data_IF_183252192376
#
_entry.id   IF_183252192376
#
_cell.length_a   1.000
_cell.length_b   1.000
_cell.length_c   1.000
_cell.angle_alpha   90.00
_cell.angle_beta   90.00
_cell.angle_gamma   90.00
#
_symmetry.space_group_name_H-M   'P 1'
#
loop_
_entity.id
_entity.type
_entity.pdbx_description
1 polymer ?
#
# COMPACT_ATOMS: atom_id res chain seq x y z
N UNK A 1 -27.42 -19.71 8.96
CA UNK A 1 -26.25 -19.68 10.00
C UNK A 1 -25.22 -20.31 9.13
N UNK A 2 -24.76 -20.75 8.13
CA UNK A 2 -23.76 -21.48 7.35
C UNK A 2 -22.38 -21.28 6.50
N UNK A 3 -22.78 -19.73 6.11
CA UNK A 3 -21.45 -19.48 5.43
C UNK A 3 -20.33 -18.69 6.27
N UNK A 4 -20.72 -18.20 7.28
CA UNK A 4 -19.59 -17.89 8.13
C UNK A 4 -18.22 -19.35 8.51
N UNK A 5 -19.13 -19.84 8.54
CA UNK A 5 -17.80 -21.43 9.26
C UNK A 5 -16.62 -21.99 7.90
N UNK A 6 -17.04 -21.16 6.29
CA UNK A 6 -16.18 -21.52 5.52
C UNK A 6 -15.10 -20.57 4.96
N UNK A 7 -15.26 -19.48 5.81
CA UNK A 7 -13.82 -18.33 5.39
C UNK A 7 -12.66 -18.82 6.05
N UNK A 8 -11.44 -18.06 5.10
CA UNK A 8 -10.26 -18.39 4.63
C UNK A 8 -9.74 -17.83 6.23
N UNK A 9 -8.26 -17.95 6.80
CA UNK A 9 -8.03 -17.39 8.14
C UNK A 9 -7.92 -15.42 7.71
N UNK A 10 -7.34 -15.51 6.58
CA UNK A 10 -7.62 -13.87 6.01
C UNK A 10 -8.66 -13.13 5.95
N UNK A 11 -9.42 -14.17 5.65
CA UNK A 11 -10.99 -13.45 5.24
C UNK A 11 -11.47 -12.83 6.36
N UNK A 12 -11.18 -13.76 7.71
CA UNK A 12 -11.60 -13.78 9.12
C UNK A 12 -10.94 -12.41 9.68
N UNK A 13 -9.92 -12.41 8.73
CA UNK A 13 -8.98 -10.74 9.47
C UNK A 13 -9.85 -9.78 9.03
N UNK A 14 -9.90 -9.70 7.68
CA UNK A 14 -10.40 -8.67 7.66
C UNK A 14 -12.17 -8.20 7.61
N UNK A 15 -12.63 -9.43 7.38
CA UNK A 15 -13.91 -9.32 8.22
C UNK A 15 -13.99 -8.56 9.26
N UNK A 16 -12.96 -8.80 10.56
CA UNK A 16 -13.07 -8.70 11.89
C UNK A 16 -11.86 -7.05 12.16
N UNK A 17 -11.89 -7.06 11.04
CA UNK A 17 -10.91 -5.97 10.98
C UNK A 17 -11.29 -4.51 11.48
N UNK A 18 -12.78 -4.04 11.56
CA UNK A 18 -13.18 -3.04 11.77
C UNK A 18 -12.43 -1.43 10.16
N UNK A 19 -13.26 -2.17 9.28
CA UNK A 19 -12.01 -1.24 8.04
C UNK A 19 -10.84 -1.54 8.20
N UNK A 20 -10.36 -2.67 7.82
CA UNK A 20 -8.72 -2.50 7.86
C UNK A 20 -7.93 -1.63 8.68
N UNK A 21 -8.63 -1.54 9.81
CA UNK A 21 -7.65 -0.92 11.26
C UNK A 21 -7.18 -2.06 12.14
N UNK A 22 -7.55 -2.81 12.65
CA UNK A 22 -7.20 -4.24 12.96
C UNK A 22 -6.29 -3.40 14.61
N UNK A 23 -5.50 -4.09 14.91
CA UNK A 23 -4.68 -3.45 16.06
C UNK A 23 -3.68 -2.74 15.68
N UNK A 24 -3.45 -2.31 14.57
CA UNK A 24 -2.25 -1.38 13.62
C UNK A 24 -1.79 -0.25 14.50
N UNK A 25 -2.71 0.54 15.13
CA UNK A 25 -2.14 1.68 16.13
C UNK A 25 -1.43 1.21 17.35
N UNK A 26 -1.59 0.16 17.79
CA UNK A 26 -1.25 -0.52 19.54
C UNK A 26 0.03 -1.32 18.60
N UNK A 27 -0.07 -2.10 17.71
CA UNK A 27 0.60 -2.73 17.31
C UNK A 27 2.33 -1.47 16.94
N UNK A 28 1.94 -0.04 16.21
CA UNK A 28 2.76 0.55 15.92
C UNK A 28 3.57 1.07 16.78
N UNK A 29 2.92 1.37 18.15
CA UNK A 29 3.28 2.11 19.51
C UNK A 29 4.17 1.27 20.35
N UNK A 30 4.14 -0.53 19.84
CA UNK A 30 4.93 -1.29 21.17
C UNK A 30 6.50 -1.31 20.21
N UNK A 31 7.13 -0.89 21.02
CA UNK A 31 8.60 -0.65 20.89
C UNK A 31 8.99 -1.35 21.54
N UNK A 32 8.50 -2.88 21.75
CA UNK A 32 9.39 -4.06 22.54
C UNK A 32 9.58 -4.53 20.61
N UNK A 33 9.14 -4.73 20.01
CA UNK A 33 9.38 -5.63 18.77
C UNK A 33 9.42 -5.12 18.02
N UNK A 34 10.46 -5.02 16.90
CA UNK A 34 10.89 -4.37 15.53
C UNK A 34 9.31 -5.10 14.36
N UNK A 35 8.52 -6.10 14.84
CA UNK A 35 7.46 -6.85 14.03
C UNK A 35 6.13 -6.02 14.57
N UNK A 36 5.32 -6.14 13.76
CA UNK A 36 3.53 -6.16 14.07
C UNK A 36 2.75 -7.43 14.37
N UNK A 37 1.95 -7.51 15.00
CA UNK A 37 0.84 -8.53 15.07
C UNK A 37 0.73 -9.82 13.97
N UNK A 38 0.32 -10.67 14.21
CA UNK A 38 0.32 -11.46 13.13
C UNK A 38 -1.20 -11.03 12.28
N UNK A 39 -1.92 -10.78 12.21
CA UNK A 39 -3.36 -10.28 12.16
C UNK A 39 -3.23 -8.78 10.87
N UNK A 40 -2.39 -8.11 11.58
CA UNK A 40 -2.04 -6.37 11.58
C UNK A 40 -0.56 -7.01 10.21
N UNK A 41 -0.16 -7.92 9.99
CA UNK A 41 0.52 -8.21 8.73
C UNK A 41 0.17 -8.36 7.51
N UNK A 42 -1.28 -8.59 7.47
CA UNK A 42 -1.94 -8.86 6.75
C UNK A 42 -3.20 -7.50 6.37
N UNK A 43 -3.56 -6.77 7.40
CA UNK A 43 -4.15 -5.38 7.01
C UNK A 43 -3.00 -4.46 6.37
N UNK A 44 -1.55 -4.33 7.02
CA UNK A 44 -0.89 -3.26 6.88
C UNK A 44 -0.94 -3.25 5.30
N UNK A 45 -1.17 -4.43 4.37
CA UNK A 45 -0.87 -4.53 3.18
C UNK A 45 -1.55 -3.58 2.49
N UNK A 46 -2.63 -3.36 3.08
CA UNK A 46 -3.93 -2.79 2.19
C UNK A 46 -3.62 -1.43 2.40
N UNK A 47 -2.73 -1.03 3.14
CA UNK A 47 -1.99 0.44 3.27
C UNK A 47 -0.58 0.56 2.62
N UNK A 48 -0.31 -0.68 1.70
CA UNK A 48 0.64 -0.25 0.72
C UNK A 48 1.99 -0.71 1.44
N UNK A 49 2.44 -1.65 2.41
CA UNK A 49 3.18 -1.72 3.14
C UNK A 49 3.51 -3.58 3.41
N UNK A 50 4.18 -4.04 3.34
CA UNK A 50 5.26 -5.44 3.65
C UNK A 50 6.03 -4.98 4.98
N UNK A 51 5.73 -6.32 5.98
CA UNK A 51 6.67 -6.69 6.78
C UNK A 51 7.86 -7.48 6.51
N UNK A 52 9.10 -7.42 6.37
CA UNK A 52 10.15 -8.41 5.77
C UNK A 52 10.96 -8.37 6.82
N UNK A 53 11.87 -9.43 6.47
CA UNK A 53 13.04 -9.31 7.74
C UNK A 53 14.39 -9.99 6.99
N UNK A 54 15.63 -9.81 7.11
CA UNK A 54 16.64 -9.47 7.04
C UNK A 54 17.01 -11.00 7.25
N UNK A 55 16.74 -11.66 6.03
CA UNK A 55 17.11 -13.69 6.02
C UNK A 55 18.89 -13.38 6.05
N UNK A 56 19.69 -13.29 5.73
CA UNK A 56 21.00 -13.16 5.55
C UNK A 56 21.46 -13.12 7.31
N UNK A 57 20.66 -12.48 7.84
CA UNK A 57 20.59 -12.57 9.36
C UNK A 57 20.18 -13.15 10.34
N UNK A 58 19.16 -14.24 10.15
CA UNK A 58 18.86 -15.09 10.83
C UNK A 58 19.12 -15.59 11.83
N UNK A 59 20.24 -16.66 11.12
CA UNK A 59 21.01 -17.81 11.99
C UNK A 59 21.87 -17.02 13.12
N UNK A 60 22.35 -15.63 12.27
CA UNK A 60 23.73 -14.99 12.96
C UNK A 60 22.55 -14.44 14.42
N UNK A 61 21.42 -13.58 14.33
CA UNK A 61 20.40 -13.36 15.26
C UNK A 61 19.87 -14.53 16.34
N UNK A 62 19.68 -15.75 15.57
CA UNK A 62 19.22 -16.48 16.53
C UNK A 62 19.92 -17.04 17.42
N UNK A 63 21.51 -16.96 17.01
CA UNK A 63 22.57 -17.89 18.00
C UNK A 63 22.28 -16.61 19.09
N UNK A 64 22.14 -15.57 18.65
CA UNK A 64 22.56 -14.01 19.87
C UNK A 64 20.69 -13.82 20.88
N UNK A 65 20.34 -15.16 20.58
CA UNK A 65 18.88 -14.63 20.69
C UNK A 65 17.80 -13.34 20.55
N UNK A 66 18.48 -12.94 19.32
CA UNK A 66 18.02 -12.01 19.07
C UNK A 66 16.61 -12.14 18.27
N UNK A 67 15.57 -10.92 18.38
CA UNK A 67 14.51 -11.29 17.01
C UNK A 67 15.04 -11.39 15.78
N UNK A 68 14.38 -11.31 14.61
CA UNK A 68 14.47 -11.13 13.12
C UNK A 68 15.24 -9.69 13.15
N UNK A 69 15.69 -9.37 12.27
CA UNK A 69 16.00 -8.04 11.81
C UNK A 69 14.63 -7.56 11.17
N UNK A 70 13.74 -7.09 11.48
CA UNK A 70 12.50 -6.99 10.73
C UNK A 70 12.58 -5.46 10.20
N UNK A 71 12.17 -5.20 9.00
CA UNK A 71 12.07 -3.66 7.96
C UNK A 71 10.55 -4.33 7.28
N UNK A 72 10.73 -3.44 7.05
CA UNK A 72 8.75 -2.52 5.89
C UNK A 72 9.57 -2.10 4.41
N UNK A 73 8.66 -2.66 3.34
CA UNK A 73 8.85 -2.29 2.13
C UNK A 73 7.46 -1.50 1.78
N UNK A 74 7.51 -0.12 1.57
CA UNK A 74 6.31 0.60 0.95
C UNK A 74 6.40 0.29 -0.88
N UNK A 75 4.93 0.38 -0.87
CA UNK A 75 4.56 0.60 -2.39
C UNK A 75 3.82 1.67 -2.60
N UNK A 76 3.90 2.88 -3.61
CA UNK A 76 2.90 4.17 -3.74
C UNK A 76 1.98 3.55 -4.94
N UNK A 77 1.02 4.44 -4.91
CA UNK A 77 -0.19 4.44 -5.77
C UNK A 77 -0.23 5.39 -6.57
N UNK A 78 0.53 5.13 -7.83
CA UNK A 78 0.67 6.26 -9.02
C UNK A 78 -0.22 5.34 -10.36
N UNK A 79 -0.90 6.12 -10.37
CA UNK A 79 -1.76 5.89 -11.36
C UNK A 79 -1.35 6.09 -12.76
N UNK A 80 -1.24 5.08 -14.03
CA UNK A 80 -0.44 5.43 -14.98
C UNK A 80 0.98 5.93 -15.03
N UNK A 81 1.50 5.39 -13.75
CA UNK A 81 3.07 5.76 -14.03
C UNK A 81 3.40 7.35 -13.67
N UNK A 82 2.47 8.48 -13.62
CA UNK A 82 2.51 9.73 -14.00
C UNK A 82 3.22 10.06 -12.30
N UNK A 83 3.93 11.05 -12.41
CA UNK A 83 4.98 11.53 -11.29
C UNK A 83 5.25 13.36 -12.22
N UNK A 84 4.87 14.22 -10.94
CA UNK A 84 5.92 15.50 -11.20
C UNK A 84 7.20 15.66 -10.69
N UNK A 85 7.80 16.13 -11.15
CA UNK A 85 9.06 16.44 -10.77
C UNK A 85 9.15 16.95 -9.54
N UNK A 86 8.03 17.39 -9.06
CA UNK A 86 8.86 17.28 -7.42
C UNK A 86 8.06 16.72 -6.51
N UNK A 87 7.61 15.66 -7.13
CA UNK A 87 7.15 14.24 -6.70
C UNK A 87 8.16 13.35 -6.51
N UNK A 88 9.28 13.72 -7.48
CA UNK A 88 10.14 12.58 -7.85
C UNK A 88 11.00 12.90 -7.23
N UNK A 89 11.52 14.51 -6.72
CA UNK A 89 12.21 14.84 -5.94
C UNK A 89 12.14 14.64 -4.49
N UNK A 90 10.66 14.58 -4.54
CA UNK A 90 9.98 13.84 -2.85
C UNK A 90 10.45 13.14 -2.16
N UNK A 91 9.98 12.09 -2.90
CA UNK A 91 10.41 10.59 -3.17
C UNK A 91 12.09 10.46 -3.12
N UNK A 92 13.03 10.96 -3.51
CA UNK A 92 14.04 11.23 -3.61
C UNK A 92 14.58 11.24 -2.14
N UNK A 93 14.20 12.46 -1.57
CA UNK A 93 14.77 12.72 -0.80
C UNK A 93 13.93 11.64 1.06
N UNK A 94 12.72 11.54 0.81
CA UNK A 94 12.07 10.75 1.55
C UNK A 94 12.75 8.99 1.81
N UNK A 95 13.31 8.45 0.60
CA UNK A 95 14.04 7.52 0.44
C UNK A 95 15.39 7.07 1.07
N UNK A 96 15.55 8.26 0.97
CA UNK A 96 17.16 8.79 1.63
C UNK A 96 17.08 9.02 3.07
N UNK A 97 16.07 9.58 3.74
CA UNK A 97 15.63 9.95 4.93
C UNK A 97 15.04 8.57 5.98
N UNK A 98 14.56 7.80 5.26
CA UNK A 98 13.38 6.92 5.99
C UNK A 98 13.82 5.62 5.63
N UNK A 99 14.79 5.21 4.48
CA UNK A 99 14.53 3.82 3.71
C UNK A 99 16.53 3.41 3.54
N UNK A 100 16.60 2.62 2.39
CA UNK A 100 17.97 1.92 2.01
C UNK A 100 18.40 3.21 1.33
N UNK A 101 17.49 4.41 0.73
CA UNK A 101 17.62 5.68 -0.24
C UNK A 101 17.93 5.09 -2.17
N UNK A 102 17.44 3.52 -1.84
CA UNK A 102 17.17 2.83 -2.60
C UNK A 102 15.23 3.23 -3.83
N UNK A 103 15.10 3.95 -4.50
CA UNK A 103 13.80 4.27 -5.22
C UNK A 103 13.73 2.70 -5.90
N UNK A 104 13.17 1.44 -6.43
CA UNK A 104 12.83 0.70 -6.85
C UNK A 104 11.52 0.91 -7.86
N UNK A 105 11.63 0.98 -9.14
CA UNK A 105 10.69 0.78 -10.35
C UNK A 105 10.08 -0.47 -10.07
N UNK A 106 8.58 -0.51 -10.35
CA UNK A 106 8.05 -1.72 -10.56
C UNK A 106 7.44 -1.96 -12.03
N UNK A 107 7.42 -3.26 -12.53
CA UNK A 107 6.79 -2.98 -13.15
C UNK A 107 4.94 -3.10 -13.84
N UNK A 108 4.57 -2.42 -12.26
CA UNK A 108 3.02 -1.70 -12.61
C UNK A 108 3.46 -0.03 -12.54
N UNK A 109 4.25 0.19 -13.14
CA UNK A 109 4.39 1.80 -13.49
C UNK A 109 4.38 2.20 -11.86
N UNK A 110 5.11 2.23 -11.21
CA UNK A 110 5.19 2.78 -9.28
C UNK A 110 6.47 2.26 -8.37
N UNK A 111 6.35 2.81 -7.67
CA UNK A 111 7.72 2.76 -7.19
C UNK A 111 7.76 1.85 -5.68
N UNK A 112 8.87 1.74 -4.97
CA UNK A 112 9.20 0.85 -3.62
C UNK A 112 10.15 1.39 -2.79
N UNK A 113 9.79 1.64 -1.55
CA UNK A 113 11.65 1.54 -1.01
C UNK A 113 11.18 0.42 0.23
N UNK A 114 12.47 0.04 0.39
CA UNK A 114 12.68 -0.76 1.10
C UNK A 114 13.58 -0.72 2.38
N UNK A 115 13.84 -1.46 3.06
CA UNK A 115 14.64 -1.35 4.95
C UNK A 115 13.83 -0.32 5.39
N UNK A 116 12.76 0.01 5.46
CA UNK A 116 12.23 1.16 6.66
C UNK A 116 11.83 0.71 8.19
N UNK A 117 12.27 0.74 9.10
CA UNK A 117 11.93 0.38 10.39
C UNK A 117 10.79 1.08 10.66
N UNK A 118 9.95 0.11 11.58
CA UNK A 118 8.26 0.34 12.14
C UNK A 118 8.22 1.59 12.53
N UNK A 119 9.37 2.57 13.52
CA UNK A 119 9.15 3.57 13.73
C UNK A 119 9.41 4.91 12.83
N UNK A 120 9.96 4.26 11.98
CA UNK A 120 9.60 5.60 10.65
C UNK A 120 8.50 5.59 9.79
N UNK A 121 7.70 4.37 9.84
CA UNK A 121 6.70 4.20 8.88
C UNK A 121 5.57 5.64 9.20
N UNK A 122 5.29 6.03 10.08
CA UNK A 122 4.35 6.81 9.94
C UNK A 122 5.41 8.31 9.68
N UNK A 123 5.90 8.61 10.11
CA UNK A 123 6.54 9.96 9.89
C UNK A 123 7.12 9.82 7.70
N UNK A 124 6.95 9.20 7.47
CA UNK A 124 7.48 8.62 6.05
C UNK A 124 5.78 8.62 5.40
N UNK A 125 4.98 8.53 5.71
CA UNK A 125 3.37 8.29 5.12
C UNK A 125 3.04 9.52 5.22
N UNK A 126 3.49 10.71 6.14
CA UNK A 126 3.25 12.60 6.71
C UNK A 126 3.99 13.11 5.36
N UNK A 127 5.31 12.23 5.32
CA UNK A 127 6.12 13.70 4.14
C UNK A 127 5.80 13.03 3.12
N UNK A 128 5.25 11.66 2.44
CA UNK A 128 4.41 11.47 1.30
C UNK A 128 3.03 11.94 1.11
N UNK A 129 2.15 12.15 2.03
CA UNK A 129 0.85 13.09 1.74
C UNK A 129 1.35 14.48 1.40
N UNK A 130 2.06 15.22 1.99
CA UNK A 130 2.46 17.10 1.60
C UNK A 130 3.26 16.27 0.41
N UNK A 131 3.77 15.49 0.20
CA UNK A 131 4.04 15.42 -1.85
C UNK A 131 2.67 15.22 -2.62
N UNK A 132 2.01 15.30 -1.94
CA UNK A 132 0.34 14.37 -2.79
C UNK A 132 1.01 12.85 -3.56
N UNK A 133 1.30 12.38 -2.83
CA UNK A 133 2.30 10.93 -3.06
C UNK A 133 1.16 9.66 -1.88
N UNK A 134 0.51 8.60 -2.11
CA UNK A 134 -0.20 7.74 -1.09
C UNK A 134 0.43 6.19 -0.91
N UNK A 135 0.22 5.82 -0.30
CA UNK A 135 0.33 3.98 -0.42
C UNK A 135 -1.09 3.12 -0.73
N UNK A 136 -2.38 4.19 -0.73
CA UNK A 136 -3.43 3.05 -0.46
C UNK A 136 -3.71 2.22 -1.50
N UNK A 137 -3.63 1.36 -0.95
CA UNK A 137 -4.44 -0.12 -1.87
C UNK A 137 -3.38 -0.20 -3.07
N UNK A 138 -2.22 0.32 -2.38
CA UNK A 138 -1.12 -0.27 -3.68
C UNK A 138 -0.33 -1.85 -3.43
N UNK A 139 -1.31 -2.53 -2.11
CA UNK A 139 -0.78 -3.95 -1.80
C UNK A 139 -2.57 -3.73 -1.55
N UNK A 140 -1.89 -5.56 -0.91
CA UNK A 140 -3.39 -5.88 -0.26
C UNK A 140 -4.71 -7.05 -1.56
N UNK A 141 -5.71 -7.31 -0.97
CA UNK A 141 -6.62 -7.79 -1.64
C UNK A 141 -7.49 -6.68 -2.42
N UNK A 142 -7.19 -6.36 -3.10
CA UNK A 142 -8.12 -4.65 -3.90
C UNK A 142 -7.47 -4.71 -5.23
N UNK A 143 -7.87 -3.51 -6.04
CA UNK A 143 -7.58 -3.26 -6.89
C UNK A 143 -5.98 -2.90 -6.66
N UNK A 144 -5.25 -3.26 -7.59
CA UNK A 144 -3.80 -2.96 -7.33
C UNK A 144 -3.77 -1.20 -8.06
N UNK A 145 -2.25 -0.59 -8.17
CA UNK A 145 -2.08 0.36 -9.06
C UNK A 145 -1.96 -0.09 -10.66
N UNK A 146 -3.42 0.71 -11.30
CA UNK A 146 -4.02 0.79 -12.66
C UNK A 146 -2.68 1.57 -13.60
N UNK A 147 -2.15 0.39 -14.40
CA UNK A 147 -1.19 0.81 -15.40
C UNK A 147 -1.92 1.07 -16.83
N UNK A 148 -1.31 1.94 -17.28
CA UNK A 148 -1.42 2.34 -19.09
C UNK A 148 -0.26 2.35 -19.54
N UNK A 149 -0.69 2.34 -21.14
CA UNK A 149 0.09 3.11 -22.48
C UNK A 149 1.27 4.24 -21.55
N UNK A 150 2.23 4.64 -21.50
CA UNK A 150 3.08 5.28 -21.29
C UNK A 150 2.68 6.44 -22.24
N UNK A 151 3.59 8.01 -21.86
CA UNK A 151 3.63 8.99 -22.35
C UNK A 151 2.50 9.54 -22.96
N UNK A 152 1.88 10.42 -21.95
CA UNK A 152 0.33 11.32 -21.87
C UNK A 152 0.42 12.17 -22.89
N UNK A 153 1.49 12.46 -23.09
CA UNK A 153 1.86 14.03 -24.23
C UNK A 153 2.21 13.34 -25.25
N UNK A 154 2.23 12.22 -25.83
CA UNK A 154 2.35 11.59 -27.62
C UNK A 154 1.21 11.44 -28.29
N UNK A 155 -0.16 11.69 -27.88
CA UNK A 155 -1.44 12.20 -28.01
C UNK A 155 -2.36 12.41 -27.39
N UNK A 156 -3.81 12.77 -27.67
CA UNK A 156 -4.93 12.79 -26.92
C UNK A 156 -4.93 11.59 -26.56
N UNK A 157 -5.42 10.50 -27.29
CA UNK A 157 -5.42 9.33 -27.27
C UNK A 157 -4.76 9.08 -25.69
N UNK A 158 -3.48 9.12 -25.73
CA UNK A 158 -2.75 8.81 -24.60
C UNK A 158 -2.94 9.71 -23.64
N UNK A 159 -3.03 11.33 -23.53
CA UNK A 159 -3.88 11.80 -22.33
C UNK A 159 -5.00 11.20 -21.76
N UNK A 160 -5.74 10.62 -22.61
CA UNK A 160 -7.04 10.52 -21.93
C UNK A 160 -7.15 9.46 -21.81
N UNK A 161 -6.22 8.21 -21.83
CA UNK A 161 -5.89 6.90 -21.66
C UNK A 161 -5.23 6.87 -19.87
N UNK A 162 -4.30 8.09 -19.50
CA UNK A 162 -3.63 8.73 -18.30
C UNK A 162 -5.35 9.11 -17.15
N UNK A 163 -6.16 9.61 -17.85
CA UNK A 163 -7.41 10.23 -17.33
C UNK A 163 -8.16 9.05 -17.04
N UNK A 164 -8.33 8.19 -17.63
CA UNK A 164 -8.98 6.62 -17.38
C UNK A 164 -8.33 5.73 -16.09
N UNK A 165 -6.54 6.01 -16.53
CA UNK A 165 -6.36 5.18 -15.11
C UNK A 165 -6.07 6.07 -13.87
N UNK A 166 -6.52 6.97 -14.00
CA UNK A 166 -6.52 7.81 -12.51
C UNK A 166 -8.33 7.71 -11.94
N UNK A 167 -8.85 8.06 -13.27
CA UNK A 167 -10.42 8.09 -12.59
C UNK A 167 -10.69 6.31 -12.30
N UNK A 168 -10.39 5.54 -12.63
CA UNK A 168 -10.13 4.03 -11.98
C UNK A 168 -9.52 3.95 -11.00
N UNK A 169 -8.66 4.39 -10.45
CA UNK A 169 -7.86 3.97 -9.38
C UNK A 169 -8.21 4.57 -8.27
N UNK A 170 -9.20 5.59 -8.41
CA UNK A 170 -9.95 6.46 -7.31
C UNK A 170 -10.70 5.76 -7.07
N UNK A 171 -11.59 5.36 -7.76
CA UNK A 171 -12.55 4.78 -7.83
C UNK A 171 -12.73 3.66 -7.34
N UNK A 172 -11.94 2.87 -7.28
CA UNK A 172 -11.49 1.61 -6.96
C UNK A 172 -11.05 1.57 -5.57
N UNK A 173 -10.72 2.91 -4.79
CA UNK A 173 -10.33 3.09 -3.66
C UNK A 173 -11.04 2.13 -2.74
N UNK A 174 -10.73 1.39 -1.62
CA UNK A 174 -11.57 1.33 -0.17
C UNK A 174 -11.86 2.49 0.54
N UNK A 175 -13.36 2.32 0.73
CA UNK A 175 -14.26 3.96 1.17
C UNK A 175 -13.78 3.60 2.89
N UNK A 176 -12.81 2.70 3.72
CA UNK A 176 -12.42 2.73 4.84
C UNK A 176 -11.23 4.32 4.92
N UNK A 177 -11.52 4.73 5.93
CA UNK A 177 -10.26 5.98 6.50
C UNK A 177 -9.49 5.33 7.22
N UNK A 178 -8.74 4.31 7.47
CA UNK A 178 -8.59 3.82 8.48
C UNK A 178 -6.92 4.24 8.06
N UNK A 179 -6.59 4.18 6.54
CA UNK A 179 -5.22 4.69 6.35
C UNK A 179 -5.15 6.46 6.69
N UNK A 180 -6.05 7.02 6.69
CA UNK A 180 -6.24 8.50 7.31
C UNK A 180 -5.69 8.37 8.89
N UNK A 181 -6.37 7.61 9.71
CA UNK A 181 -7.13 8.00 11.14
C UNK A 181 -5.46 7.29 11.77
N UNK A 182 -4.93 6.64 10.85
CA UNK A 182 -3.64 5.61 11.49
C UNK A 182 -2.54 6.47 11.07
N UNK A 183 -1.88 6.92 9.97
CA UNK A 183 -1.25 7.52 9.58
C UNK A 183 -0.72 8.73 9.69
N UNK A 184 -2.18 9.54 9.49
CA UNK A 184 -2.02 10.93 8.77
C UNK A 184 -2.84 11.44 10.58
N UNK A 185 -3.27 11.05 10.98
CA UNK A 185 -3.34 11.27 12.65
C UNK A 185 -5.06 12.19 12.29
N UNK A 186 -5.91 11.81 11.35
CA UNK A 186 -6.72 12.18 11.27
C UNK A 186 -8.10 11.79 12.27
N UNK A 187 -9.06 12.56 12.50
CA UNK A 187 -10.20 12.31 13.35
C UNK A 187 -10.95 10.75 12.82
N UNK A 188 -11.85 10.11 13.54
CA UNK A 188 -13.05 9.63 13.04
C UNK A 188 -14.08 10.07 12.65
N UNK A 189 -14.40 10.08 11.86
CA UNK A 189 -16.11 10.75 11.28
C UNK A 189 -17.29 9.63 11.61
N UNK A 190 -18.02 9.88 12.74
CA UNK A 190 -18.66 9.18 12.90
C UNK A 190 -19.59 9.07 11.76
N UNK A 191 -20.16 10.01 10.99
CA UNK A 191 -21.08 10.15 10.28
C UNK A 191 -20.61 9.55 8.42
N UNK A 192 -19.47 9.46 8.68
CA UNK A 192 -18.91 8.53 6.91
C UNK A 192 -19.42 7.33 7.13
N UNK A 193 -20.17 6.82 5.96
CA UNK A 193 -20.61 5.80 5.51
C UNK A 193 -19.46 4.80 4.92
N UNK A 194 -18.43 4.10 6.02
CA UNK A 194 -17.68 3.18 5.03
C UNK A 194 -18.44 1.42 4.62
N UNK A 195 -19.30 1.76 4.32
CA UNK A 195 -20.22 0.68 3.48
C UNK A 195 -19.71 0.82 2.41
N UNK A 196 -18.68 0.07 1.89
CA UNK A 196 -18.24 -0.52 0.69
C UNK A 196 -19.11 -0.92 -0.87
N UNK A 197 -19.50 -0.80 -1.33
CA UNK A 197 -20.16 -1.85 -2.35
C UNK A 197 -19.77 -2.78 -2.98
N UNK A 198 -18.28 -2.44 -3.48
CA UNK A 198 -17.44 -3.40 -4.50
C UNK A 198 -16.75 -4.43 -3.08
N UNK A 199 -16.20 -3.71 -2.37
CA UNK A 199 -15.38 -5.03 -1.53
C UNK A 199 -16.25 -5.27 -0.24
N UNK A 200 -17.12 -4.65 0.40
CA UNK A 200 -17.56 -5.07 1.32
C UNK A 200 -16.83 -5.26 2.41
N UNK A 201 -16.96 -5.83 3.54
CA UNK A 201 -16.18 -6.43 4.48
C UNK A 201 -15.30 -7.56 4.70
N UNK A 202 -15.28 -8.50 3.25
CA UNK A 202 -14.38 -9.42 2.74
C UNK A 202 -13.32 -9.28 1.75
N UNK A 203 -13.61 -7.98 0.82
CA UNK A 203 -12.59 -7.73 -0.07
C UNK A 203 -12.21 -8.28 -0.91
N UNK A 204 -11.80 -8.37 -2.06
CA UNK A 204 -11.49 -9.49 -3.12
C UNK A 204 -10.65 -10.67 -2.56
N UNK A 205 -10.96 -12.20 -2.78
CA UNK A 205 -10.30 -13.39 -2.68
C UNK A 205 -8.88 -13.18 -3.03
N UNK A 206 -8.41 -12.24 -4.12
CA UNK A 206 -7.22 -12.14 -4.01
C UNK A 206 -6.72 -10.56 -5.02
N UNK A 207 -5.54 -9.92 -5.08
CA UNK A 207 -5.09 -9.14 -6.08
C UNK A 207 -6.03 -8.69 -6.95
N UNK A 208 -6.73 -7.47 -7.57
CA UNK A 208 -7.11 -7.39 -8.75
C UNK A 208 -6.14 -6.38 -9.62
N UNK A 209 -5.75 -6.59 -10.67
CA UNK A 209 -4.89 -5.66 -11.66
C UNK A 209 -5.89 -5.11 -13.10
N UNK A 210 -5.62 -3.86 -13.46
CA UNK A 210 -5.91 -3.03 -14.98
C UNK A 210 -4.90 -2.61 -15.26
N UNK A 211 -4.69 -3.07 -16.54
CA UNK A 211 -4.21 -2.71 -17.66
C UNK A 211 -4.63 -1.89 -19.16
N UNK A 212 -4.37 -0.89 -18.89
CA UNK A 212 -4.78 -0.14 -20.17
C UNK A 212 -4.26 0.22 -21.17
N UNK A 213 -3.79 -0.96 -22.72
CA UNK A 213 -2.90 -0.45 -23.72
C UNK A 213 -3.35 0.11 -25.09
N UNK A 214 -2.67 0.74 -25.58
CA UNK A 214 -2.97 1.17 -26.97
C UNK A 214 -2.37 0.42 -27.88
N UNK A 215 -3.49 -0.75 -28.94
CA UNK A 215 -2.89 -1.21 -30.05
C UNK A 215 -2.38 -0.13 -31.21
N UNK A 216 -1.11 -0.89 -31.84
CA UNK A 216 -0.22 -2.20 -32.16
C UNK A 216 0.35 -2.46 -31.15
N UNK A 217 0.73 -1.79 -29.96
CA UNK A 217 1.77 -1.89 -28.50
C UNK A 217 0.83 -2.28 -27.57
N UNK A 218 1.34 -3.31 -26.63
CA UNK A 218 1.17 -4.21 -25.70
C UNK A 218 2.57 -3.58 -24.53
N UNK A 219 2.59 -2.24 -24.28
CA UNK A 219 3.18 -1.70 -23.09
C UNK A 219 3.05 -2.15 -21.55
N UNK A 220 1.58 -2.27 -21.93
CA UNK A 220 1.38 -2.84 -19.70
C UNK A 220 1.08 -4.37 -19.21
N UNK A 221 2.16 -4.80 -19.83
CA UNK A 221 2.39 -6.46 -19.54
C UNK A 221 2.45 -6.76 -18.37
#
# INVERSE_FOLDING_TARGET
>A
MSEKNNLSSVEKIKTGSDGLRGSLKESLQDDITGALREDDQSLIKFHGLYQQDDRDRREERAEKKLENLYSFMIRLRIPGGLMTPGQWVAAHHIAGKYSTGVIKITTRQTIQLHGLLKRNIKPLLKDFDKAKLDSIAACGDVNRNVACTSHPGQSPLHKQIHGYADKISSLLLPKSRAYYEIWLDEEKIEEYNETDPLYQDRYLPRKFKIGIGIPPNNDVD
#
